data_IF_033295987865
#
_entry.id   IF_033295987865
#
_cell.length_a   1.000
_cell.length_b   1.000
_cell.length_c   1.000
_cell.angle_alpha   90.00
_cell.angle_beta   90.00
_cell.angle_gamma   90.00
#
_symmetry.space_group_name_H-M   'P 1'
#
loop_
_entity.id
_entity.type
_entity.pdbx_description
1 polymer ?
#
# COMPACT_ATOMS: atom_id res chain seq x y z
N UNK A 1 13.49 55.10 29.45
CA UNK A 1 13.29 54.78 28.60
C UNK A 1 13.39 53.23 27.99
N UNK A 2 12.53 52.44 27.62
CA UNK A 2 12.36 50.93 27.55
C UNK A 2 11.78 50.70 25.76
N UNK A 3 12.37 51.36 25.08
CA UNK A 3 11.61 50.15 23.91
C UNK A 3 11.62 48.85 23.22
N UNK A 4 10.48 48.26 24.01
CA UNK A 4 10.25 47.33 23.49
C UNK A 4 9.46 46.74 22.36
N UNK A 5 9.89 47.20 21.19
CA UNK A 5 9.44 47.19 19.76
C UNK A 5 9.03 45.63 19.55
N UNK A 6 7.68 45.21 19.73
CA UNK A 6 7.53 43.66 19.43
C UNK A 6 7.28 44.10 17.89
N UNK A 7 8.60 43.41 17.09
CA UNK A 7 8.45 42.85 15.67
C UNK A 7 7.19 41.78 15.30
N UNK A 8 5.89 42.08 15.47
CA UNK A 8 4.65 41.66 15.13
C UNK A 8 5.50 40.60 13.73
N UNK A 9 5.35 39.15 13.53
CA UNK A 9 5.50 38.34 12.93
C UNK A 9 4.16 38.10 11.81
N UNK A 10 3.76 38.87 10.51
CA UNK A 10 3.04 38.52 10.17
C UNK A 10 2.36 37.00 10.02
N UNK A 11 1.51 36.53 10.36
CA UNK A 11 0.92 35.36 10.22
C UNK A 11 0.40 35.56 8.95
N UNK A 12 1.10 34.91 7.79
CA UNK A 12 0.68 35.07 6.31
C UNK A 12 -0.17 33.67 6.65
N UNK A 13 -1.16 33.71 5.37
CA UNK A 13 -2.16 32.48 5.35
C UNK A 13 -1.99 31.73 4.66
N UNK A 14 -1.16 30.59 4.76
CA UNK A 14 -1.23 29.50 4.36
C UNK A 14 -1.96 29.44 3.14
N UNK A 15 -1.19 29.63 1.76
CA UNK A 15 -2.15 30.03 0.29
C UNK A 15 -1.96 28.04 0.17
N UNK A 16 -3.48 28.05 -0.80
CA UNK A 16 -3.77 26.32 -1.14
C UNK A 16 -1.96 26.19 -2.30
N UNK A 17 -2.05 27.06 -2.91
CA UNK A 17 -0.87 27.10 -4.05
C UNK A 17 0.55 26.28 -3.33
N UNK A 18 0.82 27.20 -2.04
CA UNK A 18 1.97 26.36 -1.02
C UNK A 18 1.51 25.02 -0.50
N UNK A 19 0.37 24.63 -0.31
CA UNK A 19 0.07 23.12 0.21
C UNK A 19 0.01 22.29 -1.09
N UNK A 20 -0.35 21.82 -2.05
CA UNK A 20 -0.25 21.49 -3.13
C UNK A 20 1.16 21.30 -3.82
N UNK A 21 2.33 22.94 -3.66
CA UNK A 21 3.39 22.22 -3.90
C UNK A 21 4.31 21.52 -2.87
N UNK A 22 3.49 21.79 -1.91
CA UNK A 22 4.41 20.86 -0.50
C UNK A 22 3.99 19.20 -0.64
N UNK A 23 2.34 19.08 -1.04
CA UNK A 23 1.97 18.15 -0.87
C UNK A 23 2.91 16.99 -2.24
N UNK A 24 2.50 17.94 -3.47
CA UNK A 24 3.71 17.36 -4.38
C UNK A 24 4.93 16.67 -3.94
N UNK A 25 5.90 17.84 -3.67
CA UNK A 25 7.14 17.49 -2.92
C UNK A 25 6.91 16.17 -2.45
N UNK A 26 6.40 16.08 -0.98
CA UNK A 26 5.90 14.59 -0.38
C UNK A 26 5.72 13.24 -1.46
N UNK A 27 5.32 13.36 -2.28
CA UNK A 27 5.00 11.96 -3.39
C UNK A 27 5.72 11.31 -3.50
N UNK A 28 7.21 12.50 -4.21
CA UNK A 28 8.11 11.98 -4.96
C UNK A 28 8.78 11.74 -3.84
N UNK A 29 8.85 11.97 -2.70
CA UNK A 29 9.97 11.97 -1.46
C UNK A 29 9.77 10.52 -1.36
N UNK A 30 8.34 9.50 -1.36
CA UNK A 30 7.80 8.58 -0.49
C UNK A 30 8.54 7.27 -1.42
N UNK A 31 9.38 7.59 -2.53
CA UNK A 31 9.71 6.21 -3.35
C UNK A 31 11.25 6.21 -2.46
N UNK A 32 11.23 5.19 -1.71
CA UNK A 32 12.32 4.43 -0.53
C UNK A 32 12.95 2.97 -1.62
N UNK A 33 14.25 3.37 -1.85
CA UNK A 33 14.61 1.84 -1.83
C UNK A 33 15.40 1.54 -0.95
N UNK A 34 14.92 0.51 -0.37
CA UNK A 34 15.55 -0.54 0.58
C UNK A 34 16.82 -1.26 -0.04
N UNK A 35 17.63 -1.87 1.03
CA UNK A 35 18.53 -2.46 -0.12
C UNK A 35 18.36 -4.04 0.34
N UNK A 36 18.50 -5.24 -0.24
CA UNK A 36 17.91 -6.58 -0.44
C UNK A 36 17.89 -7.23 1.05
N UNK A 37 19.30 -6.94 2.05
CA UNK A 37 18.80 -7.62 3.37
C UNK A 37 17.84 -6.74 4.59
N UNK A 38 17.64 -5.95 3.53
CA UNK A 38 16.61 -5.28 4.90
C UNK A 38 14.71 -5.59 4.46
N UNK A 39 15.03 -6.07 3.42
CA UNK A 39 13.39 -6.37 2.91
C UNK A 39 13.24 -7.88 3.97
N UNK A 40 14.34 -8.42 4.60
CA UNK A 40 14.08 -9.66 5.09
C UNK A 40 12.40 -9.59 6.47
N UNK A 41 12.50 -7.89 6.64
CA UNK A 41 10.99 -7.54 7.74
C UNK A 41 10.14 -7.69 7.33
N UNK A 42 10.24 -7.27 5.85
CA UNK A 42 8.74 -7.57 5.01
C UNK A 42 8.41 -8.84 4.11
N UNK A 43 9.14 -9.49 4.05
CA UNK A 43 8.81 -10.79 3.27
C UNK A 43 8.57 -11.92 4.23
N UNK A 44 8.42 -11.88 5.96
CA UNK A 44 7.88 -12.90 6.33
C UNK A 44 6.76 -14.02 6.02
N UNK A 45 7.26 -15.22 6.04
CA UNK A 45 6.40 -16.26 5.52
C UNK A 45 4.85 -16.26 5.97
N UNK A 46 4.48 -15.92 6.79
CA UNK A 46 3.08 -15.77 7.49
C UNK A 46 2.24 -14.42 6.57
N UNK A 47 3.10 -13.37 6.03
CA UNK A 47 2.69 -12.01 4.75
C UNK A 47 2.77 -12.90 3.39
N UNK A 48 2.66 -13.91 3.43
CA UNK A 48 2.15 -14.75 1.73
C UNK A 48 0.57 -14.73 1.63
N UNK A 49 0.45 -14.42 0.40
CA UNK A 49 -0.98 -14.08 0.20
C UNK A 49 -1.91 -15.87 0.52
N UNK A 50 -1.11 -16.54 0.23
CA UNK A 50 -1.06 -18.08 1.00
C UNK A 50 0.05 -18.73 1.91
N UNK A 51 0.26 -18.23 2.86
CA UNK A 51 0.65 -18.80 4.05
C UNK A 51 0.73 -20.33 4.09
N UNK A 52 -0.59 -20.89 4.15
CA UNK A 52 -0.49 -21.86 4.53
C UNK A 52 -1.36 -22.68 2.99
N UNK A 53 -0.58 -22.40 2.26
CA UNK A 53 -0.73 -23.39 0.80
C UNK A 53 -1.68 -24.71 0.72
N UNK A 54 -1.60 -25.58 1.91
CA UNK A 54 -2.28 -26.81 2.04
C UNK A 54 -3.52 -26.95 1.86
N UNK A 55 -4.02 -25.83 3.42
CA UNK A 55 -5.07 -25.49 3.64
C UNK A 55 -5.82 -24.58 2.75
N UNK A 56 -5.13 -23.43 1.86
CA UNK A 56 -5.94 -23.18 0.46
C UNK A 56 -6.30 -24.00 -0.33
N UNK A 57 -5.20 -25.07 -1.00
CA UNK A 57 -5.56 -26.03 -2.09
C UNK A 57 -6.79 -26.88 -1.34
N UNK A 58 -6.57 -27.31 -0.29
CA UNK A 58 -8.18 -28.21 0.08
C UNK A 58 -9.21 -27.13 0.70
N UNK A 59 -9.50 -26.05 0.88
CA UNK A 59 -10.60 -25.34 1.23
C UNK A 59 -11.30 -25.29 -1.03
N UNK A 60 -10.33 -24.89 -1.69
CA UNK A 60 -10.29 -24.40 -2.78
C UNK A 60 -10.98 -25.93 -3.44
N UNK A 61 -10.31 -27.27 -2.90
CA UNK A 61 -11.06 -28.64 -3.58
C UNK A 61 -12.50 -28.58 -3.54
N UNK A 62 -12.79 -28.05 -2.14
CA UNK A 62 -14.26 -28.76 -1.74
C UNK A 62 -15.18 -27.59 -2.01
N UNK A 63 -14.14 -26.59 -2.47
CA UNK A 63 -15.47 -25.38 -2.98
C UNK A 63 -16.00 -25.20 -4.63
N UNK A 64 -14.21 -25.74 -5.53
CA UNK A 64 -14.64 -26.30 -6.45
C UNK A 64 -15.80 -27.54 -6.91
N UNK A 65 -15.65 -28.28 -5.63
CA UNK A 65 -16.69 -29.62 -5.91
C UNK A 65 -18.37 -29.01 -5.80
N UNK A 66 -18.69 -28.10 -4.76
CA UNK A 66 -19.44 -27.98 -4.72
C UNK A 66 -20.52 -27.19 -5.51
N UNK A 67 -19.25 -25.88 -7.06
CA UNK A 67 -20.03 -24.90 -7.11
C UNK A 67 -19.42 -24.86 -8.61
N UNK A 68 -18.26 -26.05 -9.00
CA UNK A 68 -17.70 -26.13 -10.44
C UNK A 68 -18.96 -25.87 -12.01
N UNK A 69 -20.43 -26.20 -11.56
CA UNK A 69 -21.31 -26.04 -12.85
C UNK A 69 -21.21 -24.45 -12.85
N UNK A 70 -20.85 -23.23 -11.84
CA UNK A 70 -20.66 -21.96 -12.05
C UNK A 70 -19.12 -21.25 -12.24
N UNK A 71 -18.80 -21.54 -13.58
CA UNK A 71 -17.48 -20.85 -13.89
C UNK A 71 -16.74 -20.11 -12.80
N UNK A 72 -15.39 -21.23 -12.21
CA UNK A 72 -15.10 -20.32 -10.80
C UNK A 72 -14.68 -19.25 -10.65
N UNK A 73 -14.33 -18.59 -9.62
CA UNK A 73 -13.97 -17.64 -8.49
C UNK A 73 -12.39 -17.23 -8.88
N UNK A 74 -12.16 -17.12 -10.54
CA UNK A 74 -11.02 -16.35 -11.12
C UNK A 74 -11.10 -14.49 -10.71
N UNK A 75 -11.46 -14.65 -9.59
CA UNK A 75 -11.40 -12.78 -9.35
C UNK A 75 -10.14 -12.67 -8.73
N UNK A 76 -9.03 -12.58 -9.17
CA UNK A 76 -7.71 -12.09 -8.92
C UNK A 76 -6.29 -12.69 -9.60
N UNK A 77 -6.07 -12.57 -10.64
CA UNK A 77 -4.65 -12.99 -11.50
C UNK A 77 -5.20 -13.46 -12.71
N UNK A 78 -4.97 -12.86 -14.09
CA UNK A 78 -5.31 -13.50 -15.22
C UNK A 78 -4.40 -14.54 -15.50
N UNK A 79 -5.00 -15.75 -15.52
CA UNK A 79 -4.66 -16.46 -16.58
C UNK A 79 -5.26 -17.41 -17.70
N UNK A 80 -5.08 -17.78 -19.20
CA UNK A 80 -6.36 -17.99 -19.87
C UNK A 80 -6.16 -19.68 -19.74
N UNK A 81 -7.17 -19.77 -18.78
CA UNK A 81 -7.56 -21.32 -18.49
C UNK A 81 -8.32 -21.90 -19.54
N UNK A 82 -7.09 -22.80 -20.92
CA UNK A 82 -7.44 -23.43 -21.38
C UNK A 82 -6.12 -24.45 -21.47
N UNK A 83 -6.59 -25.99 -20.78
CA UNK A 83 -5.85 -27.25 -20.99
C UNK A 83 -4.44 -27.20 -22.20
#
# INVERSE_FOLDING_TARGET
MNSNKGYARPCRPIDWRHLAGLGLGLLLAACASVEPWQKGKLAQPGMALDFEALATRQSQQVYLSKEAARGGDAAGGGGCGCN
#
